data_IF_079960656331
#
_entry.id   IF_079960656331
#
_cell.length_a   1.000
_cell.length_b   1.000
_cell.length_c   1.000
_cell.angle_alpha   90.00
_cell.angle_beta   90.00
_cell.angle_gamma   90.00
#
_symmetry.space_group_name_H-M   'P 1'
#
loop_
_entity.id
_entity.type
_entity.pdbx_description
1 polymer ?
#
# COMPACT_ATOMS: atom_id res chain seq x y z
N UNK A 1 -21.57 14.12 12.13
CA UNK A 1 -20.80 13.51 11.55
C UNK A 1 -19.27 13.05 12.51
N UNK A 2 -18.99 11.93 12.56
CA UNK A 2 -17.59 11.83 13.00
C UNK A 2 -16.29 11.52 12.36
N UNK A 3 -15.78 12.55 11.86
CA UNK A 3 -14.72 13.05 10.90
C UNK A 3 -13.62 11.80 11.12
N UNK A 4 -13.18 11.16 12.11
CA UNK A 4 -12.35 10.07 12.41
C UNK A 4 -12.95 8.83 11.92
N UNK A 5 -13.91 8.46 11.99
CA UNK A 5 -14.25 7.50 10.99
C UNK A 5 -14.14 7.46 9.29
N UNK A 6 -13.86 8.58 8.87
CA UNK A 6 -13.41 8.98 7.89
C UNK A 6 -12.22 8.91 7.03
N UNK A 7 -11.18 9.31 8.13
CA UNK A 7 -9.46 9.58 7.26
C UNK A 7 -9.20 8.10 8.10
N UNK A 8 -8.65 8.23 6.80
CA UNK A 8 -7.54 6.76 6.47
C UNK A 8 -5.87 7.44 6.38
N UNK A 9 -4.92 6.96 6.85
CA UNK A 9 -3.60 7.14 6.82
C UNK A 9 -3.12 5.76 5.68
N UNK A 10 -1.78 6.57 5.36
CA UNK A 10 -0.71 5.21 4.20
C UNK A 10 0.95 5.63 4.73
N UNK A 11 1.45 4.46 4.80
CA UNK A 11 2.85 4.55 5.03
C UNK A 11 3.80 5.59 4.93
N UNK A 12 2.92 5.64 3.48
CA UNK A 12 4.00 6.88 2.62
C UNK A 12 4.36 8.48 3.64
N UNK A 13 3.05 8.82 4.42
CA UNK A 13 2.88 9.69 4.96
C UNK A 13 4.08 9.67 6.31
N UNK A 14 4.38 8.89 6.75
CA UNK A 14 5.70 8.29 7.63
C UNK A 14 7.09 7.91 7.10
N UNK A 15 6.67 8.50 5.29
CA UNK A 15 8.19 8.59 4.22
C UNK A 15 8.94 7.45 4.13
N UNK A 16 7.82 5.94 4.67
CA UNK A 16 7.67 4.80 3.92
C UNK A 16 7.16 4.48 2.13
N UNK A 17 7.82 4.39 0.94
CA UNK A 17 7.57 4.49 -0.19
C UNK A 17 8.64 3.11 -1.00
N UNK A 18 7.72 3.03 -2.17
CA UNK A 18 8.56 2.17 -2.80
C UNK A 18 10.03 2.55 -3.87
N UNK A 19 9.40 4.26 -3.55
CA UNK A 19 10.54 4.78 -4.61
C UNK A 19 12.12 4.96 -4.09
N UNK A 20 12.90 4.39 -4.91
CA UNK A 20 14.45 4.58 -4.47
C UNK A 20 15.01 5.70 -3.79
N UNK A 21 15.72 6.18 -3.19
CA UNK A 21 15.92 6.69 -2.58
C UNK A 21 15.28 7.61 -1.73
N UNK A 22 13.97 8.12 -1.58
CA UNK A 22 13.49 8.59 -1.22
C UNK A 22 12.89 8.40 -0.08
N UNK A 23 12.19 9.00 1.24
CA UNK A 23 11.88 8.24 2.46
C UNK A 23 13.20 7.87 3.28
N UNK A 24 11.96 6.84 4.05
CA UNK A 24 12.87 6.43 5.69
C UNK A 24 11.92 5.22 5.85
N UNK A 25 12.77 4.07 5.85
CA UNK A 25 11.89 2.78 5.90
C UNK A 25 11.85 2.55 7.38
N UNK A 26 10.56 2.87 8.06
CA UNK A 26 10.00 3.00 9.61
C UNK A 26 9.72 1.71 9.87
N UNK A 27 9.86 1.38 10.99
CA UNK A 27 9.26 -0.20 10.84
C UNK A 27 7.55 -0.44 11.27
N UNK A 28 7.00 -1.22 10.62
CA UNK A 28 5.60 -1.27 10.72
C UNK A 28 5.03 -0.97 11.71
N UNK A 29 5.40 -1.70 12.72
CA UNK A 29 4.27 -1.62 14.37
C UNK A 29 4.69 0.15 14.74
N UNK A 30 5.69 0.74 13.94
CA UNK A 30 5.72 1.96 15.21
C UNK A 30 4.83 2.86 13.80
N UNK A 31 4.71 3.03 12.60
CA UNK A 31 4.13 3.37 11.51
C UNK A 31 2.75 3.46 12.34
N UNK A 32 2.05 1.62 12.16
CA UNK A 32 0.63 1.53 12.48
C UNK A 32 0.54 2.12 14.09
N UNK A 33 1.26 2.13 15.28
CA UNK A 33 0.98 2.87 16.33
C UNK A 33 0.88 3.94 16.20
N UNK A 34 1.55 5.02 15.40
CA UNK A 34 1.99 6.14 14.90
C UNK A 34 -0.14 6.77 14.62
N UNK A 35 -0.15 6.03 13.70
CA UNK A 35 -1.23 6.45 13.02
C UNK A 35 -2.53 6.39 13.94
N UNK A 36 -2.57 4.94 14.70
CA UNK A 36 -3.70 5.11 15.95
C UNK A 36 -3.78 6.32 16.80
N UNK A 37 -2.16 6.82 17.46
CA UNK A 37 -2.04 7.84 18.27
C UNK A 37 -2.60 9.02 17.52
N UNK A 38 -2.38 9.66 16.34
CA UNK A 38 -2.76 10.39 15.28
C UNK A 38 -4.30 10.48 15.32
N UNK A 39 -5.31 9.08 15.91
CA UNK A 39 -6.72 9.25 15.81
C UNK A 39 -7.32 8.55 14.67
N UNK A 40 -6.27 8.06 13.50
CA UNK A 40 -6.48 7.32 12.26
C UNK A 40 -7.17 5.50 12.52
N UNK A 41 -8.01 5.30 11.59
CA UNK A 41 -8.72 4.19 12.03
C UNK A 41 -8.75 2.97 10.76
N UNK A 42 -8.18 3.63 9.71
CA UNK A 42 -7.48 2.71 8.77
C UNK A 42 -7.12 3.51 7.91
N UNK A 43 -6.04 2.24 7.39
CA UNK A 43 -4.63 2.21 6.54
C UNK A 43 -4.91 1.74 5.53
N UNK A 44 -3.72 1.90 4.26
CA UNK A 44 -3.70 1.90 3.01
C UNK A 44 -2.42 0.34 3.10
N UNK A 45 -2.04 -0.39 2.03
CA UNK A 45 -1.37 -1.30 2.71
C UNK A 45 -0.10 -1.21 2.48
N UNK A 46 0.40 0.19 1.79
CA UNK A 46 1.77 0.40 1.75
C UNK A 46 2.38 -0.34 0.67
N UNK A 47 3.91 0.04 0.73
CA UNK A 47 4.92 -0.91 -0.52
C UNK A 47 4.89 -1.99 -0.39
N UNK A 48 4.98 -3.25 -1.36
CA UNK A 48 5.19 -4.40 -1.39
C UNK A 48 6.15 -4.93 -0.10
N UNK A 49 5.60 -6.08 0.79
CA UNK A 49 6.28 -6.71 1.45
C UNK A 49 6.19 -5.63 2.55
N UNK A 50 6.17 -4.58 2.85
CA UNK A 50 5.77 -3.80 3.98
C UNK A 50 5.31 -4.35 5.41
N UNK A 51 4.03 -5.00 5.11
CA UNK A 51 2.99 -5.36 5.80
C UNK A 51 3.07 -6.78 5.27
N UNK A 52 2.42 -7.45 6.21
CA UNK A 52 2.23 -8.93 5.67
C UNK A 52 1.77 -9.00 4.37
N UNK A 53 1.38 -10.15 3.66
CA UNK A 53 1.13 -10.14 2.08
C UNK A 53 -0.02 -11.64 2.42
N UNK A 54 0.36 -12.40 3.30
CA UNK A 54 -1.21 -13.18 3.67
C UNK A 54 -1.80 -12.31 4.38
N UNK A 55 -3.21 -12.80 3.90
CA UNK A 55 -4.31 -11.78 4.48
C UNK A 55 -4.75 -12.34 5.67
N UNK A 56 -4.99 -13.73 6.87
CA UNK A 56 -4.58 -13.42 7.83
C UNK A 56 -3.75 -13.13 8.92
N UNK A 57 -2.69 -13.01 8.29
CA UNK A 57 -1.40 -12.46 9.20
C UNK A 57 -1.42 -10.78 8.68
N UNK A 58 -1.78 -10.26 7.71
CA UNK A 58 -1.96 -9.02 7.87
C UNK A 58 -3.37 -8.78 8.79
N UNK A 59 -4.69 -9.54 8.21
CA UNK A 59 -5.45 -9.00 9.40
C UNK A 59 -5.25 -8.78 11.26
N UNK A 60 -4.44 -10.06 11.76
CA UNK A 60 -4.23 -9.57 12.83
C UNK A 60 -3.48 -8.71 13.30
N UNK A 61 -2.23 -8.59 12.04
CA UNK A 61 -1.26 -7.34 12.33
C UNK A 61 -2.56 -5.96 12.53
N UNK A 62 -3.10 -5.97 11.59
CA UNK A 62 -4.13 -4.50 11.92
C UNK A 62 -4.86 -4.54 12.54
N UNK A 63 -5.48 -5.45 12.90
CA UNK A 63 -6.47 -5.93 14.53
C UNK A 63 -5.69 -5.51 15.52
N UNK A 64 -4.61 -5.93 15.62
CA UNK A 64 -3.81 -5.67 17.12
C UNK A 64 -3.08 -4.21 17.24
N UNK A 65 -3.04 -3.53 16.16
CA UNK A 65 -3.44 -1.86 15.85
C UNK A 65 -4.72 -1.24 16.10
N UNK A 66 -5.96 -1.81 15.90
CA UNK A 66 -7.53 -1.31 15.82
C UNK A 66 -7.15 -0.41 14.68
N UNK A 67 -6.90 -1.06 13.41
CA UNK A 67 -7.16 -0.37 11.98
C UNK A 67 -7.67 -1.36 10.83
N UNK A 68 -8.41 -0.89 10.25
CA UNK A 68 -9.06 -1.26 8.85
C UNK A 68 -8.03 -1.23 7.89
N UNK A 69 -8.34 -2.20 7.22
CA UNK A 69 -7.15 -1.70 5.56
C UNK A 69 -8.41 -1.39 4.71
N UNK A 70 -7.85 -0.24 3.89
CA UNK A 70 -9.34 0.54 3.42
C UNK A 70 -8.29 0.54 1.64
N UNK A 71 -6.99 0.07 1.75
CA UNK A 71 -6.94 -0.03 0.24
C UNK A 71 -5.37 -0.51 -0.28
N UNK A 72 -4.86 -0.14 -1.86
CA UNK A 72 -3.49 -0.16 -1.72
C UNK A 72 -3.60 0.43 -3.10
N UNK A 73 -2.13 1.06 -3.07
CA UNK A 73 -1.64 1.90 -4.06
C UNK A 73 -0.30 0.79 -5.08
N UNK A 74 -1.08 0.22 -6.32
CA UNK A 74 -0.37 -0.50 -6.66
C UNK A 74 0.59 -0.20 -8.19
N UNK A 75 1.80 0.00 -8.25
CA UNK A 75 2.26 0.30 -9.18
C UNK A 75 2.68 -1.15 -9.98
N UNK A 76 2.05 -0.92 -11.08
CA UNK A 76 2.35 -1.57 -12.14
C UNK A 76 3.15 -0.93 -13.36
N UNK A 77 4.01 -1.89 -14.29
CA UNK A 77 4.05 -1.30 -15.87
C UNK A 77 3.41 -1.85 -16.84
N UNK A 78 2.34 -1.02 -17.21
CA UNK A 78 1.93 -1.63 -18.63
C UNK A 78 2.55 -1.52 -19.84
N UNK A 79 3.18 -0.53 -19.75
CA UNK A 79 3.43 -0.20 -21.05
C UNK A 79 4.51 -1.22 -22.37
N UNK A 80 5.41 -2.12 -21.26
CA UNK A 80 6.55 -3.18 -21.38
C UNK A 80 6.42 -4.61 -21.64
N UNK A 81 5.85 -5.16 -23.01
CA UNK A 81 5.02 -6.68 -22.79
C UNK A 81 6.01 -7.64 -22.25
N UNK A 82 7.31 -7.46 -21.58
CA UNK A 82 8.14 -8.30 -21.42
C UNK A 82 8.02 -8.31 -19.67
N UNK A 83 7.13 -7.08 -19.12
CA UNK A 83 7.03 -7.04 -17.44
C UNK A 83 5.23 -6.97 -17.24
N UNK A 84 4.12 -7.05 -18.18
CA UNK A 84 2.85 -7.47 -18.56
C UNK A 84 2.38 -8.86 -17.39
N UNK A 85 3.40 -9.68 -17.41
CA UNK A 85 3.11 -10.94 -16.73
C UNK A 85 3.11 -10.58 -15.27
N UNK A 86 4.29 -10.62 -15.07
CA UNK A 86 4.56 -9.86 -13.20
C UNK A 86 3.90 -8.65 -13.19
N UNK A 87 3.53 -7.44 -13.80
CA UNK A 87 2.90 -6.51 -13.55
C UNK A 87 1.18 -6.97 -12.98
N UNK A 88 0.52 -7.83 -13.82
CA UNK A 88 -0.93 -8.88 -13.73
C UNK A 88 -0.55 -9.80 -12.18
N UNK A 89 0.36 -9.96 -12.13
CA UNK A 89 0.24 -11.15 -11.19
C UNK A 89 0.44 -10.43 -9.55
N UNK A 90 1.24 -9.44 -9.67
CA UNK A 90 1.24 -8.84 -8.82
C UNK A 90 -0.26 -7.59 -8.15
N UNK A 91 -0.90 -7.33 -9.14
CA UNK A 91 -2.10 -6.29 -9.20
C UNK A 91 -3.39 -8.03 -8.81
N UNK A 92 -3.24 -9.08 -9.40
CA UNK A 92 -4.00 -9.93 -8.91
C UNK A 92 -3.65 -10.12 -7.37
N UNK A 93 -2.16 -10.47 -7.07
CA UNK A 93 -1.87 -10.75 -5.87
C UNK A 93 -2.78 -9.29 -4.37
N UNK A 94 -2.52 -8.25 -4.92
CA UNK A 94 -2.84 -6.78 -4.31
C UNK A 94 -4.13 -7.24 -4.15
N UNK A 95 -5.23 -7.51 -5.13
CA UNK A 95 -6.49 -7.42 -5.34
C UNK A 95 -7.42 -8.87 -4.45
N UNK A 96 -6.69 -9.61 -4.50
CA UNK A 96 -6.98 -11.08 -3.78
C UNK A 96 -6.83 -10.49 -1.97
N UNK A 97 -5.86 -9.45 -1.71
CA UNK A 97 -5.17 -9.40 -0.33
C UNK A 97 -6.60 -8.60 0.20
N UNK A 98 -6.68 -7.30 -0.52
CA UNK A 98 -8.08 -6.53 -0.71
C UNK A 98 -9.46 -6.90 -0.37
N UNK A 99 -9.74 -7.95 -1.15
CA UNK A 99 -11.00 -8.75 -1.21
C UNK A 99 -11.57 -9.41 0.06
N UNK A 100 -9.93 -10.21 0.48
CA UNK A 100 -10.28 -11.22 2.04
C UNK A 100 -10.26 -10.21 3.27
N UNK A 101 -10.27 -8.69 3.03
CA UNK A 101 -9.96 -7.65 4.33
C UNK A 101 -11.37 -6.61 3.97
N UNK A 102 -12.04 -7.08 2.73
CA UNK A 102 -12.90 -6.38 2.39
C UNK A 102 -12.57 -4.63 2.28
N UNK A 103 -11.80 -4.96 1.94
CA UNK A 103 -11.08 -3.02 1.46
C UNK A 103 -11.33 -2.73 -0.59
N UNK A 104 -12.04 -1.50 -0.15
CA UNK A 104 -12.72 -1.56 -1.14
C UNK A 104 -11.89 -0.91 -2.28
N UNK A 105 -10.45 0.08 -2.34
CA UNK A 105 -9.76 1.06 -3.27
C UNK A 105 -8.79 0.09 -3.51
N UNK A 106 -8.54 0.10 -4.92
CA UNK A 106 -7.59 -0.31 -5.79
C UNK A 106 -7.10 0.49 -6.63
N UNK A 107 -6.00 1.41 -6.04
CA UNK A 107 -5.36 2.62 -6.89
C UNK A 107 -4.01 1.88 -7.96
N UNK A 108 -4.31 2.00 -9.09
CA UNK A 108 -3.79 1.54 -10.54
C UNK A 108 -2.68 2.72 -10.42
N UNK A 109 -1.59 2.52 -10.41
CA UNK A 109 -0.45 3.53 -11.24
C UNK A 109 0.65 2.69 -12.00
N UNK A 110 0.95 3.69 -13.13
CA UNK A 110 1.70 3.38 -14.04
C UNK A 110 2.79 4.25 -14.35
N UNK A 111 3.96 3.77 -13.31
CA UNK A 111 5.22 4.41 -13.56
C UNK A 111 6.19 3.72 -15.09
N UNK A 112 6.86 4.75 -15.25
CA UNK A 112 8.04 4.09 -16.06
C UNK A 112 8.42 2.63 -16.41
N UNK A 113 8.98 2.66 -14.85
CA UNK A 113 9.96 1.34 -14.19
C UNK A 113 9.06 1.23 -12.90
N UNK A 114 9.74 -0.04 -12.30
CA UNK A 114 9.50 -0.08 -10.96
C UNK A 114 10.56 0.53 -10.14
N UNK A 115 9.67 0.98 -9.01
CA UNK A 115 10.28 1.99 -8.38
C UNK A 115 11.24 3.14 -9.08
N UNK A 116 10.92 3.45 -10.23
CA UNK A 116 11.25 5.14 -10.77
C UNK A 116 10.06 5.93 -11.20
N UNK A 117 9.51 6.39 -10.67
CA UNK A 117 8.54 7.32 -10.55
C UNK A 117 9.38 8.94 -11.60
N UNK A 118 10.34 9.12 -11.47
CA UNK A 118 10.82 10.65 -12.08
C UNK A 118 10.91 10.20 -13.54
N UNK A 119 11.77 8.51 -14.01
CA UNK A 119 12.30 8.54 -15.50
C UNK A 119 10.43 9.02 -16.48
N UNK A 120 10.50 10.09 -17.49
CA UNK A 120 10.16 9.68 -18.39
C UNK A 120 10.41 8.87 -19.13
N UNK A 121 9.51 7.94 -19.91
CA UNK A 121 10.06 7.90 -21.33
C UNK A 121 9.74 8.17 -22.52
N UNK A 122 10.45 9.41 -23.50
CA UNK A 122 9.78 10.23 -23.89
C UNK A 122 9.18 9.06 -25.11
N UNK A 123 7.52 9.24 -25.23
CA UNK A 123 6.97 8.93 -26.24
C UNK A 123 7.63 9.38 -27.59
#
# INVERSE_FOLDING_TARGET
>A
MDLNKQLAGAPISWGVCEANGWGYQIEADRVLTEMRECGITATELGPDGYLPQDAKELARVLDGHGLDLCGAFVPIVLHKKDRLKASYERARRQAEVLAALNAGNFVLATPAEDGDYDSRDPM
#
